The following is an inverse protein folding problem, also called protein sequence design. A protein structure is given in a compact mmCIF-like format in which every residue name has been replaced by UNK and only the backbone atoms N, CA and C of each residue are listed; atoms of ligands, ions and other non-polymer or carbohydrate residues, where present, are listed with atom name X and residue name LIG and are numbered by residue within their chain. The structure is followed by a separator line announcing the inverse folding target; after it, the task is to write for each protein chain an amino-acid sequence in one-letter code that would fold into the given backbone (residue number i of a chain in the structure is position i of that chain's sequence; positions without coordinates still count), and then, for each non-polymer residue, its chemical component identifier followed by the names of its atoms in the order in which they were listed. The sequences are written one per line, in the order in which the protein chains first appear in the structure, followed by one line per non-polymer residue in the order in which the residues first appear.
data_IF_504518488552
#
_entry.id   IF_504518488552
#
_cell.length_a   1.000
_cell.length_b   1.000
_cell.length_c   1.000
_cell.angle_alpha   90.00
_cell.angle_beta   90.00
_cell.angle_gamma   90.00
#
_symmetry.space_group_name_H-M   'P 1'
#
loop_
_entity.id
_entity.type
_entity.pdbx_description
1 polymer ?
#
# COMPACT_ATOMS: atom_id res chain seq x y z
N UNK A 1 7.05 -13.07 -21.07
CA UNK A 1 7.46 -12.21 -21.01
C UNK A 1 7.09 -11.40 -19.57
N UNK A 2 7.76 -11.02 -18.46
CA UNK A 2 7.57 -10.56 -17.04
C UNK A 2 6.71 -9.31 -17.29
N UNK A 3 6.91 -8.43 -18.18
CA UNK A 3 6.68 -7.13 -18.47
C UNK A 3 4.70 -7.55 -19.37
N UNK A 4 4.36 -8.17 -19.15
CA UNK A 4 3.15 -8.23 -20.25
C UNK A 4 1.80 -7.89 -19.24
N UNK A 5 1.77 -7.12 -18.40
CA UNK A 5 0.98 -6.56 -17.36
C UNK A 5 -0.72 -7.11 -17.76
N UNK A 6 -0.83 -6.29 -18.42
CA UNK A 6 -2.36 -6.73 -19.00
C UNK A 6 -2.58 -8.51 -19.46
N UNK A 7 -1.75 -9.38 -20.26
CA UNK A 7 -1.90 -10.62 -20.15
C UNK A 7 -1.93 -11.00 -19.09
N UNK A 8 -1.10 -10.81 -18.28
CA UNK A 8 -0.90 -11.87 -16.98
C UNK A 8 -2.32 -11.28 -15.71
N UNK A 9 -3.14 -10.05 -15.74
CA UNK A 9 -4.23 -9.81 -15.12
C UNK A 9 -4.95 -10.57 -15.61
N UNK A 10 -5.29 -10.88 -17.12
CA UNK A 10 -6.54 -11.77 -17.86
C UNK A 10 -5.91 -13.37 -17.42
N UNK A 11 -4.69 -13.27 -17.22
CA UNK A 11 -4.58 -15.06 -16.82
C UNK A 11 -5.28 -15.11 -15.61
N UNK A 12 -4.79 -14.05 -14.28
CA UNK A 12 -5.11 -14.24 -13.14
C UNK A 12 -6.94 -14.07 -13.06
N UNK A 13 -7.40 -13.36 -13.30
CA UNK A 13 -8.64 -13.19 -13.67
C UNK A 13 -9.83 -14.17 -13.98
N UNK A 14 -9.19 -15.26 -15.28
CA UNK A 14 -9.26 -16.68 -15.46
C UNK A 14 -9.26 -17.12 -14.52
N UNK A 15 -8.37 -17.50 -13.62
CA UNK A 15 -7.79 -18.76 -12.79
C UNK A 15 -8.65 -18.50 -11.70
N UNK A 16 -9.00 -16.76 -11.18
CA UNK A 16 -9.83 -16.87 -10.24
C UNK A 16 -10.79 -16.79 -10.16
N UNK A 17 -11.57 -17.28 -11.59
CA UNK A 17 -12.84 -17.36 -12.25
C UNK A 17 -13.36 -19.27 -12.30
N UNK A 18 -11.98 -19.88 -12.47
CA UNK A 18 -11.92 -21.18 -12.30
C UNK A 18 -12.13 -21.90 -11.15
N UNK A 19 -10.90 -21.15 -10.18
CA UNK A 19 -10.68 -22.05 -9.12
C UNK A 19 -12.25 -21.83 -7.87
N UNK A 20 -12.36 -23.32 -7.41
CA UNK A 20 -13.61 -23.18 -6.61
C UNK A 20 -12.58 -22.88 -5.25
N UNK A 21 -11.62 -22.84 -5.17
CA UNK A 21 -10.90 -22.38 -3.72
C UNK A 21 -10.92 -21.20 -3.46
N UNK A 22 -11.27 -19.94 -4.60
CA UNK A 22 -11.82 -18.81 -4.00
C UNK A 22 -12.66 -17.87 -3.21
N UNK A 23 -13.27 -19.61 -3.21
CA UNK A 23 -14.62 -19.33 -2.05
C UNK A 23 -14.23 -19.83 -0.66
N UNK A 24 -13.27 -20.62 -0.16
CA UNK A 24 -13.23 -21.94 0.41
C UNK A 24 -12.29 -20.90 1.21
N UNK A 25 -12.62 -21.64 2.74
CA UNK A 25 -12.13 -20.82 3.76
C UNK A 25 -10.21 -21.47 4.37
N UNK A 26 -9.65 -20.58 5.21
CA UNK A 26 -8.65 -21.40 5.80
C UNK A 26 -7.82 -22.50 5.60
N UNK A 27 -9.28 -23.53 5.64
CA UNK A 27 -8.61 -25.12 6.26
C UNK A 27 -8.37 -25.41 4.47
N UNK A 28 -9.19 -25.18 3.61
CA UNK A 28 -8.44 -25.48 2.28
C UNK A 28 -7.50 -24.85 1.99
N UNK A 29 -7.13 -23.43 1.80
CA UNK A 29 -6.06 -22.71 1.65
C UNK A 29 -4.87 -23.71 2.19
N UNK A 30 -4.81 -24.26 3.91
CA UNK A 30 -3.84 -24.78 4.62
C UNK A 30 -3.76 -26.37 3.82
N UNK A 31 -4.40 -27.13 3.53
CA UNK A 31 -4.51 -28.22 2.17
C UNK A 31 -4.22 -27.93 1.39
N UNK A 32 -4.34 -26.85 0.24
CA UNK A 32 -3.46 -26.81 -1.08
C UNK A 32 -1.92 -26.57 -0.87
N UNK A 33 -1.50 -25.67 0.52
CA UNK A 33 -0.16 -25.02 0.53
C UNK A 33 0.82 -27.06 1.06
N UNK A 34 -0.11 -27.96 2.24
CA UNK A 34 0.55 -29.18 2.31
C UNK A 34 1.08 -29.51 0.71
N UNK A 35 0.06 -30.09 0.04
CA UNK A 35 -0.06 -30.68 -1.25
C UNK A 35 0.69 -29.83 -1.85
N UNK A 36 1.70 -28.88 -1.99
CA UNK A 36 2.68 -27.65 -2.90
C UNK A 36 3.91 -27.65 -2.41
N UNK A 37 4.12 -28.08 -0.97
CA UNK A 37 4.64 -27.86 -0.10
C UNK A 37 6.31 -27.58 -1.05
N UNK A 38 6.62 -29.07 -1.52
CA UNK A 38 7.78 -28.79 -2.30
C UNK A 38 8.10 -27.73 -3.39
N UNK A 39 7.11 -27.57 -3.97
CA UNK A 39 6.84 -26.63 -5.17
C UNK A 39 6.80 -24.65 -4.46
N UNK A 40 6.31 -24.81 -3.34
CA UNK A 40 6.37 -23.48 -2.51
C UNK A 40 7.52 -23.47 -2.02
N UNK A 41 8.39 -23.94 -1.53
CA UNK A 41 9.92 -24.35 -0.93
C UNK A 41 10.56 -23.71 -2.14
N UNK A 42 10.69 -24.56 -3.76
CA UNK A 42 11.76 -24.48 -4.13
C UNK A 42 11.63 -22.70 -4.95
N UNK A 43 10.27 -22.42 -4.92
CA UNK A 43 9.53 -20.94 -5.54
C UNK A 43 10.16 -19.77 -4.70
N UNK A 44 10.25 -20.05 -3.10
CA UNK A 44 10.88 -19.02 -2.17
C UNK A 44 12.52 -19.32 -2.25
N UNK A 45 12.79 -19.98 -2.18
CA UNK A 45 14.46 -20.27 -2.33
C UNK A 45 14.85 -19.22 -3.62
N UNK A 46 13.95 -19.80 -5.03
CA UNK A 46 14.33 -18.84 -5.96
C UNK A 46 13.97 -17.72 -6.12
N UNK A 47 12.94 -17.16 -5.40
CA UNK A 47 12.34 -15.65 -5.28
C UNK A 47 13.16 -14.54 -4.56
N UNK A 48 14.06 -15.41 -3.56
CA UNK A 48 15.19 -14.84 -2.64
C UNK A 48 16.54 -15.18 -3.17
N UNK A 49 16.60 -15.65 -4.40
CA UNK A 49 18.04 -16.38 -4.82
C UNK A 49 18.42 -15.18 -5.56
N UNK A 50 19.65 -16.18 -6.59
CA UNK A 50 20.48 -15.17 -7.80
C UNK A 50 19.43 -15.28 -9.33
N UNK A 51 18.15 -16.17 -9.14
CA UNK A 51 17.01 -16.12 -10.28
C UNK A 51 15.66 -16.09 -9.62
N UNK A 52 15.58 -14.63 -9.50
CA UNK A 52 14.07 -14.41 -9.38
C UNK A 52 12.70 -14.50 -10.67
N UNK A 53 13.69 -14.51 -11.52
CA UNK A 53 12.25 -14.70 -12.58
C UNK A 53 11.96 -15.99 -12.54
N UNK A 54 12.71 -17.21 -12.62
CA UNK A 54 12.66 -18.30 -12.57
C UNK A 54 12.12 -18.86 -11.12
N UNK A 55 12.25 -17.56 -10.12
CA UNK A 55 11.17 -17.62 -9.03
C UNK A 55 9.50 -17.28 -9.31
N UNK A 56 9.58 -16.30 -9.77
CA UNK A 56 8.08 -15.80 -10.55
C UNK A 56 7.62 -16.87 -11.39
N UNK A 57 7.91 -17.61 -12.13
CA UNK A 57 7.88 -18.92 -13.20
C UNK A 57 7.10 -19.91 -12.27
N UNK A 58 8.03 -20.24 -11.19
CA UNK A 58 7.65 -21.11 -9.64
C UNK A 58 6.25 -20.83 -9.24
N UNK A 59 6.08 -19.42 -8.75
CA UNK A 59 5.13 -19.02 -8.09
C UNK A 59 3.80 -18.68 -9.07
N UNK A 60 4.41 -18.36 -10.25
CA UNK A 60 2.74 -18.78 -11.13
C UNK A 60 2.11 -19.75 -11.41
N UNK A 61 3.15 -21.10 -10.99
CA UNK A 61 2.86 -22.43 -10.71
C UNK A 61 1.90 -22.74 -9.56
N UNK A 62 2.04 -22.08 -8.63
CA UNK A 62 1.80 -22.26 -7.54
C UNK A 62 0.16 -21.77 -7.62
N UNK A 63 0.23 -20.30 -7.87
CA UNK A 63 -1.01 -19.09 -8.06
C UNK A 63 -2.29 -19.71 -9.36
N UNK A 64 -1.87 -20.70 -10.22
CA UNK A 64 -2.63 -21.54 -11.10
C UNK A 64 -3.25 -22.81 -10.19
N UNK A 65 -2.87 -22.87 -9.04
CA UNK A 65 -3.40 -24.08 -8.12
C UNK A 65 -4.43 -23.06 -7.48
N UNK A 66 -4.28 -22.30 -6.81
CA UNK A 66 -4.92 -20.89 -5.63
C UNK A 66 -4.26 -20.10 -6.17
N UNK A 67 -5.11 -18.85 -6.95
CA UNK A 67 -4.53 -17.68 -7.69
C UNK A 67 -5.24 -16.63 -5.96
N UNK A 68 -5.32 -17.22 -5.22
CA UNK A 68 -5.96 -16.02 -4.03
C UNK A 68 -4.97 -16.61 -2.70
N UNK A 69 -4.20 -17.97 -2.40
CA UNK A 69 -3.31 -18.37 -1.59
C UNK A 69 -2.66 -17.37 -1.04
N UNK A 70 -2.54 -16.73 0.19
CA UNK A 70 -2.17 -15.68 0.53
C UNK A 70 -0.61 -15.96 0.87
N UNK A 71 -0.12 -17.53 1.10
CA UNK A 71 1.67 -17.38 1.04
C UNK A 71 2.15 -17.24 -0.48
N UNK A 72 1.46 -18.41 -1.98
CA UNK A 72 1.81 -17.99 -2.88
C UNK A 72 1.68 -16.34 -3.56
N UNK A 73 0.80 -15.85 -3.22
CA UNK A 73 0.80 -14.05 -3.72
C UNK A 73 2.03 -13.60 -3.08
N UNK A 74 2.56 -13.91 -1.34
CA UNK A 74 3.40 -13.03 -1.14
C UNK A 74 4.84 -13.68 -1.63
N UNK A 75 5.03 -14.81 -2.24
CA UNK A 75 6.23 -15.28 -2.81
C UNK A 75 6.20 -14.87 -4.17
N UNK A 76 5.52 -14.91 -4.97
CA UNK A 76 5.31 -13.86 -6.51
C UNK A 76 5.36 -12.71 -6.06
N UNK A 77 5.35 -11.81 -5.31
CA UNK A 77 5.28 -10.51 -5.06
C UNK A 77 6.88 -10.63 -4.63
N UNK A 78 7.28 -11.12 -4.03
CA UNK A 78 9.16 -11.37 -3.56
C UNK A 78 9.70 -11.44 -4.58
N UNK A 79 9.78 -12.27 -5.51
CA UNK A 79 10.06 -12.84 -6.87
C UNK A 79 10.15 -11.60 -7.95
N UNK A 80 8.90 -10.94 -7.98
CA UNK A 80 8.25 -9.91 -8.65
C UNK A 80 9.25 -8.65 -8.80
N UNK A 81 9.48 -8.38 -7.53
CA UNK A 81 10.39 -6.87 -6.84
C UNK A 81 11.82 -7.32 -7.00
N UNK A 82 12.33 -8.54 -6.83
CA UNK A 82 13.41 -8.79 -6.46
C UNK A 82 14.26 -8.95 -8.44
N UNK A 83 13.18 -9.39 -9.35
CA UNK A 83 13.25 -9.50 -10.64
C UNK A 83 13.09 -8.25 -11.45
N UNK A 84 12.42 -6.67 -10.34
CA UNK A 84 12.65 -5.41 -11.19
C UNK A 84 11.02 -5.47 -11.53
N UNK A 85 10.16 -6.21 -11.72
CA UNK A 85 8.98 -5.77 -11.88
C UNK A 85 8.15 -5.82 -10.71
N UNK A 86 7.91 -4.71 -10.20
CA UNK A 86 7.38 -4.44 -8.53
C UNK A 86 5.94 -4.37 -9.01
N UNK A 87 5.76 -3.66 -10.28
CA UNK A 87 3.98 -3.13 -10.54
C UNK A 87 3.36 -4.89 -11.04
N UNK A 88 4.40 -5.80 -11.15
CA UNK A 88 3.94 -7.30 -11.58
C UNK A 88 3.32 -7.81 -10.20
N UNK A 89 4.31 -7.06 -9.20
CA UNK A 89 3.72 -7.58 -7.53
C UNK A 89 2.66 -6.86 -7.05
N UNK A 90 2.44 -5.60 -7.34
CA UNK A 90 1.38 -4.69 -6.84
C UNK A 90 -0.05 -5.65 -7.58
N UNK A 91 0.12 -5.44 -8.72
CA UNK A 91 -1.28 -5.93 -9.38
C UNK A 91 -1.47 -7.66 -8.85
N UNK A 92 -0.88 -9.13 -8.10
CA UNK A 92 -1.08 -9.40 -8.05
C UNK A 92 -1.67 -9.21 -6.51
N UNK A 93 -0.65 -9.01 -5.49
CA UNK A 93 -1.44 -8.46 -4.17
C UNK A 93 -2.88 -7.50 -4.38
N UNK A 94 -2.87 -6.37 -5.52
CA UNK A 94 -4.08 -5.95 -5.27
C UNK A 94 -5.60 -6.74 -5.60
N UNK A 95 -5.52 -7.70 -6.38
CA UNK A 95 -6.49 -8.66 -7.12
C UNK A 95 -6.79 -9.36 -5.95
N UNK A 96 -5.79 -10.10 -4.80
CA UNK A 96 -6.05 -10.86 -4.02
C UNK A 96 -6.19 -9.85 -2.95
N UNK A 97 -6.29 -8.40 -2.39
CA UNK A 97 -6.78 -8.14 -1.24
C UNK A 97 -8.13 -7.50 -1.48
N UNK A 98 -8.60 -7.03 -2.93
CA UNK A 98 -9.80 -7.28 -3.64
C UNK A 98 -10.53 -8.31 -3.00
N UNK A 99 -10.17 -9.26 -2.99
CA UNK A 99 -11.14 -10.39 -2.95
C UNK A 99 -11.21 -10.93 -1.52
N UNK A 100 -9.77 -10.94 -0.89
CA UNK A 100 -9.73 -11.11 0.59
C UNK A 100 -9.15 -10.05 1.56
N UNK A 101 -10.30 -8.64 1.28
CA UNK A 101 -9.94 -7.59 2.35
C UNK A 101 -9.75 -7.63 3.23
N UNK A 102 -9.39 -8.70 4.51
CA UNK A 102 -9.40 -9.17 5.75
C UNK A 102 -7.92 -9.58 6.04
N UNK A 103 -6.78 -9.78 4.89
CA UNK A 103 -5.80 -9.98 5.05
C UNK A 103 -4.91 -8.81 5.09
N UNK A 104 -4.21 -8.68 6.13
CA UNK A 104 -3.40 -7.39 7.11
C UNK A 104 -2.44 -7.94 6.29
N UNK A 105 -1.62 -8.92 5.78
CA UNK A 105 -0.32 -8.91 5.72
C UNK A 105 -0.27 -9.07 4.22
N UNK A 106 -1.29 -9.16 3.03
CA UNK A 106 -1.47 -8.09 1.65
C UNK A 106 -1.53 -7.13 1.69
N UNK A 107 -2.14 -6.74 2.61
CA UNK A 107 -2.76 -5.06 2.47
C UNK A 107 -1.24 -4.15 3.17
N UNK A 108 -0.62 -4.60 3.86
CA UNK A 108 0.62 -3.58 4.65
C UNK A 108 1.76 -3.91 3.41
N UNK A 109 2.17 -5.16 2.43
CA UNK A 109 3.13 -5.23 1.88
C UNK A 109 2.55 -4.67 0.74
N UNK A 110 1.08 -4.43 0.75
CA UNK A 110 0.64 -4.05 -0.90
C UNK A 110 0.92 -2.28 -0.63
N UNK A 111 0.52 -1.62 0.31
CA UNK A 111 0.70 -0.31 0.88
C UNK A 111 1.85 0.24 0.70
N UNK A 112 3.11 -0.59 1.23
CA UNK A 112 4.60 -0.34 1.17
C UNK A 112 5.03 0.02 -0.45
N UNK A 113 4.98 -1.33 -1.47
CA UNK A 113 5.23 -1.13 -2.73
C UNK A 113 4.45 0.04 -3.35
N UNK A 114 3.40 0.28 -3.15
CA UNK A 114 2.93 1.67 -3.50
C UNK A 114 3.62 2.70 -3.25
N UNK A 115 4.12 2.89 -1.98
CA UNK A 115 4.86 3.85 -1.68
C UNK A 115 6.17 3.64 -2.35
N UNK A 116 6.80 2.77 -2.20
CA UNK A 116 8.13 2.68 -3.43
C UNK A 116 8.13 2.96 -4.57
N UNK A 117 6.99 2.60 -4.97
CA UNK A 117 7.04 3.05 -6.35
C UNK A 117 6.59 4.63 -6.91
N UNK A 118 6.42 5.22 -5.52
CA UNK A 118 5.91 6.56 -5.50
C UNK A 118 4.03 6.93 -5.54
N UNK A 119 3.31 5.73 -5.96
CA UNK A 119 2.15 6.15 -5.62
C UNK A 119 1.61 6.28 -4.02
N UNK A 120 2.07 7.24 -3.67
CA UNK A 120 1.57 7.69 -2.76
C UNK A 120 -0.19 8.02 -2.02
N UNK A 121 -1.17 8.25 -3.20
CA UNK A 121 -2.45 8.21 -2.89
C UNK A 121 -2.84 6.85 -2.38
N UNK A 122 -2.96 5.81 -3.37
CA UNK A 122 -2.50 4.52 -2.89
C UNK A 122 -2.26 4.05 -1.89
N UNK A 123 -1.04 4.37 -1.67
CA UNK A 123 -0.61 3.62 -0.49
C UNK A 123 -1.38 4.49 0.95
N UNK A 124 -1.53 5.60 0.87
CA UNK A 124 -2.60 6.28 2.07
C UNK A 124 -3.73 5.51 2.06
N UNK A 125 -4.44 5.18 0.75
CA UNK A 125 -5.75 4.80 1.05
C UNK A 125 -5.51 3.25 1.75
N UNK A 126 -4.67 2.72 1.28
CA UNK A 126 -4.00 1.38 1.75
C UNK A 126 -3.80 1.07 3.63
N UNK A 127 -3.25 2.19 3.77
CA UNK A 127 -3.18 2.21 5.05
C UNK A 127 -4.27 2.74 5.88
N UNK A 128 -4.87 3.61 5.25
CA UNK A 128 -6.25 3.98 5.92
C UNK A 128 -6.83 3.14 6.28
N UNK A 129 -7.22 1.46 5.36
CA UNK A 129 -7.96 0.51 5.59
C UNK A 129 -7.33 -0.36 6.06
N UNK A 130 -5.90 -0.26 6.43
CA UNK A 130 -5.12 -1.43 7.75
C UNK A 130 -4.90 -0.86 9.20
N UNK A 131 -5.72 1.03 9.55
CA UNK A 131 -6.04 1.46 10.24
C UNK A 131 -7.07 0.79 11.04
N UNK A 132 -8.41 0.84 9.78
CA UNK A 132 -10.06 0.41 9.98
C UNK A 132 -9.58 -0.59 10.55
N UNK A 133 -8.88 -1.82 9.63
CA UNK A 133 -8.79 -3.38 10.55
C UNK A 133 -8.11 -3.20 11.83
N UNK A 134 -7.24 -2.67 12.34
CA UNK A 134 -6.47 -2.34 13.93
C UNK A 134 -6.50 -1.12 14.07
N UNK A 135 -7.48 -0.17 14.57
CA UNK A 135 -7.20 0.69 15.31
C UNK A 135 -6.30 1.18 16.30
N UNK A 136 -5.65 0.11 17.16
CA UNK A 136 -5.21 0.31 18.38
C UNK A 136 -3.69 0.02 18.19
N UNK A 137 -3.03 -0.10 16.77
CA UNK A 137 -2.22 -0.54 16.20
C UNK A 137 -1.58 1.32 16.04
N UNK A 138 -0.49 1.54 17.07
CA UNK A 138 -0.10 2.87 16.94
C UNK A 138 1.39 2.91 15.76
N UNK A 139 1.67 1.90 15.71
CA UNK A 139 2.71 1.81 14.28
C UNK A 139 1.91 2.35 13.18
N UNK A 140 0.61 1.60 12.84
CA UNK A 140 0.14 1.46 11.81
C UNK A 140 -0.61 2.93 11.66
N UNK A 141 -1.12 3.85 13.03
CA UNK A 141 -1.32 4.99 12.89
C UNK A 141 -0.38 6.31 12.46
N UNK A 142 0.98 5.76 13.17
CA UNK A 142 2.18 6.64 12.58
C UNK A 142 2.70 6.70 11.37
N UNK A 143 2.31 5.31 10.84
CA UNK A 143 3.31 4.66 9.15
C UNK A 143 1.79 5.78 8.59
N UNK A 144 0.58 5.99 8.58
CA UNK A 144 -0.61 6.49 8.06
C UNK A 144 -0.66 8.09 8.44
N UNK A 145 -0.02 8.81 8.83
CA UNK A 145 0.25 10.21 9.47
C UNK A 145 1.33 9.85 8.41
N UNK A 146 2.42 9.33 8.20
CA UNK A 146 3.79 9.70 7.85
C UNK A 146 3.25 9.61 5.80
N UNK A 147 2.28 8.91 5.55
CA UNK A 147 1.53 8.30 4.35
C UNK A 147 0.96 10.10 3.75
N UNK A 148 0.13 10.36 5.19
CA UNK A 148 -0.41 11.63 4.64
C UNK A 148 0.36 12.62 4.19
N UNK A 149 1.57 13.02 4.79
CA UNK A 149 2.37 14.00 4.86
C UNK A 149 3.09 14.34 3.42
N UNK A 150 3.55 12.47 2.86
CA UNK A 150 4.21 12.57 1.89
C UNK A 150 3.06 12.78 0.53
N UNK A 151 1.64 11.79 0.84
CA UNK A 151 0.96 12.70 -0.34
C UNK A 151 0.48 13.81 -0.40
N UNK A 152 0.14 14.50 0.84
CA UNK A 152 -0.04 16.18 0.72
C UNK A 152 1.24 16.79 0.06
N UNK A 153 2.26 16.66 0.42
CA UNK A 153 3.79 17.08 -0.27
C UNK A 153 3.43 16.90 -1.83
N UNK A 154 3.45 15.95 -2.34
CA UNK A 154 3.43 15.45 -3.53
C UNK A 154 2.00 16.16 -4.03
N UNK A 155 1.26 15.97 -3.71
CA UNK A 155 -0.11 17.03 -4.47
C UNK A 155 0.05 18.33 -4.68
N UNK A 156 0.90 19.25 -3.77
CA UNK A 156 1.27 20.26 -3.76
C UNK A 156 2.25 20.33 -4.70
N UNK A 157 3.27 19.26 -4.99
CA UNK A 157 3.95 19.73 -6.31
C UNK A 157 3.59 19.58 -7.48
N UNK A 158 2.57 18.31 -7.42
CA UNK A 158 2.14 18.25 -8.90
C UNK A 158 1.06 19.61 -9.15
N UNK A 159 0.32 20.33 -8.20
CA UNK A 159 -0.44 21.54 -8.73
C UNK A 159 0.52 22.44 -9.21
N UNK A 160 1.97 22.75 -8.49
CA UNK A 160 2.65 23.76 -9.14
C UNK A 160 3.04 23.88 -10.62
N UNK A 161 3.05 22.28 -11.05
CA UNK A 161 3.45 22.50 -12.15
C UNK A 161 2.41 22.42 -13.63
N UNK A 162 1.07 22.51 -13.08
CA UNK A 162 -0.15 23.00 -13.75
C UNK A 162 -0.79 24.11 -13.37
N UNK A 163 -0.05 25.28 -12.31
CA UNK A 163 -1.13 26.35 -12.35
C UNK A 163 0.17 27.42 -12.33
N UNK A 164 -0.11 28.42 -13.01
CA UNK A 164 0.75 29.43 -12.85
C UNK A 164 1.03 29.69 -11.70
N UNK A 165 2.91 29.85 -11.63
CA UNK A 165 3.69 30.57 -10.52
C UNK A 165 2.80 31.03 -9.78
N UNK A 166 2.12 30.54 -8.60
CA UNK A 166 2.17 31.26 -7.44
C UNK A 166 3.25 32.00 -6.52
N UNK A 167 3.64 32.81 -6.64
CA UNK A 167 4.74 34.17 -6.69
C UNK A 167 5.40 32.96 -5.42
N UNK A 168 6.60 33.20 -5.14
CA UNK A 168 7.02 32.92 -3.28
C UNK A 168 6.19 34.10 -2.61
N UNK A 169 6.01 34.92 -3.18
CA UNK A 169 5.15 36.41 -2.71
C UNK A 169 3.86 36.21 -2.01
N UNK A 170 3.20 35.31 -2.54
CA UNK A 170 1.92 34.86 -2.24
C UNK A 170 1.73 33.72 -1.14
N UNK A 171 3.27 32.85 -1.27
CA UNK A 171 2.92 31.65 0.09
C UNK A 171 3.47 32.47 0.99
N UNK A 172 4.47 33.44 1.40
CA UNK A 172 4.82 34.76 2.17
C UNK A 172 3.47 35.67 2.65
N UNK A 173 2.57 35.91 2.09
CA UNK A 173 1.67 36.54 2.21
C UNK A 173 0.25 36.23 3.07
N UNK A 174 0.55 34.41 2.86
CA UNK A 174 -0.77 33.68 3.27
C UNK A 174 0.04 33.22 4.91
N UNK A 175 1.22 33.15 4.89
CA UNK A 175 1.83 32.95 6.03
C UNK A 175 2.25 34.06 7.32
N UNK A 176 2.05 35.36 6.79
CA UNK A 176 1.95 36.69 7.27
C UNK A 176 1.12 36.39 8.03
N UNK A 177 -0.34 36.89 7.59
CA UNK A 177 -1.34 36.56 7.52
C UNK A 177 -2.17 35.39 8.84
N UNK A 178 -1.16 34.07 8.42
CA UNK A 178 -0.95 32.83 9.66
C UNK A 178 -0.95 33.39 10.90
N UNK A 179 0.51 34.09 10.80
CA UNK A 179 0.89 34.87 11.84
C UNK A 179 0.31 35.90 12.87
N UNK A 180 -0.79 36.62 12.37
CA UNK A 180 -1.37 37.53 12.58
C UNK A 180 -2.74 37.25 13.20
N UNK A 181 -3.32 36.26 12.73
CA UNK A 181 -4.13 35.59 13.34
C UNK A 181 -3.90 34.67 14.96
N UNK A 182 -2.33 34.17 14.50
CA UNK A 182 -2.24 33.16 15.66
C UNK A 182 -1.70 34.30 16.86
N UNK A 183 -1.39 35.20 16.63
CA UNK A 183 -0.65 36.59 17.40
C UNK A 183 -2.13 37.05 18.15
N UNK A 184 -3.36 37.55 17.44
CA UNK A 184 -4.36 37.44 17.80
C UNK A 184 -5.39 36.89 18.77
N UNK A 185 -5.16 35.60 18.51
CA UNK A 185 -5.03 34.21 19.03
C UNK A 185 -4.69 34.40 20.88
N UNK A 186 -3.44 34.29 20.80
CA UNK A 186 -2.99 34.64 21.65
C UNK A 186 -3.28 35.60 22.78
N UNK A 187 -3.41 37.16 21.93
CA UNK A 187 -4.07 38.20 22.67
C UNK A 187 -4.87 38.16 23.29
N UNK A 188 -6.12 37.44 22.13
CA UNK A 188 -7.70 37.25 23.40
C UNK A 188 -7.64 36.39 24.46
N UNK A 189 -6.20 35.60 24.62
CA UNK A 189 -6.69 34.64 25.73
C UNK A 189 -5.98 35.54 26.77
N UNK A 190 -4.64 36.32 26.47
CA UNK A 190 -4.39 37.21 27.58
C UNK A 190 -5.00 38.04 28.29
N UNK A 191 -6.15 38.75 27.56
CA UNK A 191 -7.56 39.32 27.82
C UNK A 191 -8.61 38.71 28.94
N UNK A 192 -8.48 37.37 28.24
CA UNK A 192 -9.58 36.46 29.24
C UNK A 192 -8.96 35.89 30.66
N UNK A 193 -7.65 35.85 30.31
CA UNK A 193 -6.59 35.38 31.74
C UNK A 193 -6.49 36.70 32.71
N UNK A 194 -6.44 38.03 32.55
CA UNK A 194 -6.40 39.06 32.90
C UNK A 194 -7.73 39.41 33.24
N UNK A 195 -9.15 39.36 33.12
CA UNK A 195 -10.57 39.38 33.23
C UNK A 195 -10.50 38.18 34.43
N UNK A 196 -9.59 37.08 34.88
CA UNK A 196 -10.48 36.54 35.75
C UNK A 196 -9.37 36.55 37.13
N UNK A 197 -7.88 37.59 36.89
CA UNK A 197 -7.69 38.04 37.92
C UNK A 197 -8.01 38.94 38.78
N UNK A 198 -8.90 39.60 38.07
CA UNK A 198 -9.88 41.00 38.91
C UNK A 198 -10.75 40.42 39.62
N UNK A 199 -11.30 39.14 39.40
CA UNK A 199 -12.64 38.63 40.38
C UNK A 199 -12.05 38.27 41.14
#
# INVERSE_FOLDING_TARGET
EPGLLKARQYLRTSQIAKSKAAVSGSAVASLTLTKCMGNYLKAQMLAGGKNPEKGMTAADKLLSQDPLHPQFVQVFATAAENAGYPEAAIQTLEMAFERRGDDLAIAKRLAGLYADVGQTRKARECYERLVEMRPNDLNLVKILKDAIAIDSMEGTWKQDDTSEKRSFRDIMKNSDEAALLEQESKAVKTDKDADALIA
#
